data_IF_782401136372
#
_entry.id   IF_782401136372
#
_cell.length_a   1.000
_cell.length_b   1.000
_cell.length_c   1.000
_cell.angle_alpha   90.00
_cell.angle_beta   90.00
_cell.angle_gamma   90.00
#
_symmetry.space_group_name_H-M   'P 1'
#
loop_
_entity.id
_entity.type
_entity.pdbx_description
1 polymer ?
#
# COMPACT_ATOMS: atom_id res chain seq x y z
N UNK A 1 34.92 32.67 -26.60
CA UNK A 1 35.03 31.93 -24.74
C UNK A 1 33.91 32.68 -24.09
N UNK A 2 32.79 31.58 -24.28
CA UNK A 2 31.43 31.31 -23.85
C UNK A 2 30.95 29.88 -23.78
N UNK A 3 31.73 28.80 -23.59
CA UNK A 3 31.38 27.65 -23.41
C UNK A 3 31.80 26.93 -22.62
N UNK A 4 33.20 27.09 -21.38
CA UNK A 4 33.02 27.05 -20.37
C UNK A 4 32.54 27.06 -19.05
N UNK A 5 31.30 27.40 -18.66
CA UNK A 5 30.75 27.68 -17.38
C UNK A 5 29.58 27.09 -17.33
N UNK A 6 29.33 25.76 -18.27
CA UNK A 6 27.67 24.95 -17.89
C UNK A 6 28.33 23.43 -17.39
N UNK A 7 29.87 23.15 -16.82
CA UNK A 7 29.75 21.76 -16.49
C UNK A 7 30.34 21.69 -15.02
N UNK A 8 30.14 23.37 -14.15
CA UNK A 8 30.67 22.85 -12.37
C UNK A 8 29.26 23.05 -11.93
N UNK A 9 28.31 23.19 -12.32
CA UNK A 9 26.85 23.02 -11.90
C UNK A 9 26.34 21.71 -11.16
N UNK A 10 26.69 20.71 -12.03
CA UNK A 10 25.96 19.33 -11.62
C UNK A 10 27.01 18.41 -10.33
N UNK A 11 28.02 19.02 -10.14
CA UNK A 11 28.99 18.47 -9.20
C UNK A 11 28.66 18.89 -7.61
N UNK A 12 27.94 19.81 -7.86
CA UNK A 12 27.46 20.53 -5.85
C UNK A 12 26.36 20.11 -5.74
N UNK A 13 25.34 19.50 -6.58
CA UNK A 13 24.19 19.07 -5.75
C UNK A 13 24.55 17.41 -6.10
N UNK A 14 25.30 17.02 -6.39
CA UNK A 14 25.14 15.47 -5.75
C UNK A 14 26.57 15.10 -4.62
N UNK A 15 26.97 16.16 -3.91
CA UNK A 15 27.52 15.98 -2.69
C UNK A 15 26.86 16.46 -1.44
N UNK A 16 25.69 17.15 -1.63
CA UNK A 16 24.95 17.71 -0.87
C UNK A 16 24.15 16.63 -0.17
N UNK A 17 23.68 15.64 -0.98
CA UNK A 17 22.79 14.64 -0.88
C UNK A 17 23.29 13.38 -0.38
N UNK A 18 24.25 13.30 0.21
CA UNK A 18 25.21 12.37 0.55
C UNK A 18 25.36 12.64 1.91
N UNK A 19 25.12 13.67 2.98
CA UNK A 19 26.08 14.42 3.69
C UNK A 19 24.19 14.28 5.24
N UNK A 20 23.20 14.36 4.46
CA UNK A 20 21.91 14.55 5.30
C UNK A 20 21.42 13.15 5.77
N UNK A 21 22.42 12.08 5.73
CA UNK A 21 21.69 11.07 6.54
C UNK A 21 22.34 10.56 6.96
N UNK A 22 23.63 10.72 7.69
CA UNK A 22 24.95 10.63 8.53
C UNK A 22 24.05 11.42 10.44
N UNK A 23 23.45 12.36 10.25
CA UNK A 23 23.48 12.68 11.32
C UNK A 23 22.31 12.70 12.20
N UNK A 24 21.67 11.74 11.85
CA UNK A 24 19.98 11.63 12.74
C UNK A 24 19.95 10.33 13.32
N UNK A 25 21.52 9.68 12.81
CA UNK A 25 21.15 8.39 14.10
C UNK A 25 22.29 8.62 15.24
N UNK A 26 22.43 9.17 15.88
CA UNK A 26 23.95 8.91 17.27
C UNK A 26 22.91 9.52 18.74
N UNK A 27 21.67 10.07 18.72
CA UNK A 27 21.57 10.74 19.85
C UNK A 27 19.82 10.20 20.73
N UNK A 28 19.91 8.62 21.00
CA UNK A 28 18.51 8.42 22.00
C UNK A 28 19.46 6.80 22.56
N UNK A 29 20.07 7.22 23.47
CA UNK A 29 20.81 6.09 24.55
C UNK A 29 21.88 6.54 25.50
N UNK A 30 21.45 6.83 26.50
CA UNK A 30 22.05 7.15 28.06
C UNK A 30 21.02 6.86 29.22
N UNK A 31 21.22 5.60 30.15
CA UNK A 31 20.22 5.62 30.87
C UNK A 31 20.20 6.06 32.34
N UNK A 32 19.46 5.86 32.99
CA UNK A 32 19.24 6.16 34.65
C UNK A 32 19.09 4.74 35.34
N UNK A 33 19.88 3.60 36.19
CA UNK A 33 19.83 3.31 36.59
C UNK A 33 20.03 3.26 38.20
N UNK A 34 19.45 3.63 39.11
CA UNK A 34 19.78 3.27 40.73
C UNK A 34 18.55 3.95 41.63
N UNK A 35 19.06 3.22 43.01
CA UNK A 35 18.74 2.03 43.52
C UNK A 35 17.67 1.84 44.40
N UNK A 36 17.62 0.15 44.56
CA UNK A 36 16.06 0.04 45.62
C UNK A 36 16.79 0.10 46.96
N UNK A 37 15.55 0.20 47.63
CA UNK A 37 15.60 -0.59 48.59
C UNK A 37 14.25 -2.15 49.09
N UNK A 38 14.86 -2.95 50.16
CA UNK A 38 14.38 -4.19 50.15
C UNK A 38 13.35 -3.99 50.84
N UNK A 39 12.42 -5.29 50.93
CA UNK A 39 11.05 -6.14 50.40
C UNK A 39 9.77 -5.84 51.71
N UNK A 40 8.77 -5.38 50.89
CA UNK A 40 6.99 -5.64 51.46
C UNK A 40 6.84 -6.83 51.34
N UNK A 41 6.27 -7.20 52.41
CA UNK A 41 5.17 -8.68 52.40
C UNK A 41 4.69 -8.91 51.52
N UNK A 42 4.67 -10.47 50.44
CA UNK A 42 3.23 -11.14 50.25
C UNK A 42 1.98 -10.95 50.70
N UNK A 43 1.49 -10.29 49.68
CA UNK A 43 0.09 -10.27 50.42
C UNK A 43 -0.27 -11.56 48.63
N UNK A 44 -0.97 -12.64 49.42
CA UNK A 44 -2.10 -13.48 48.72
C UNK A 44 -3.14 -12.56 48.02
N UNK A 45 -2.99 -12.16 46.79
CA UNK A 45 -3.95 -12.02 45.85
C UNK A 45 -4.85 -13.04 44.95
N UNK A 46 -5.95 -13.71 45.25
CA UNK A 46 -6.33 -14.95 44.55
C UNK A 46 -6.62 -14.22 43.11
N UNK A 47 -6.70 -15.31 42.44
CA UNK A 47 -6.15 -15.09 40.72
C UNK A 47 -8.14 -14.05 40.26
N UNK A 48 -7.53 -12.77 39.98
CA UNK A 48 -8.78 -12.42 39.36
C UNK A 48 -8.72 -12.32 38.05
N UNK A 49 -9.96 -12.74 37.93
CA UNK A 49 -10.67 -13.61 36.78
C UNK A 49 -10.27 -12.18 35.58
N UNK A 50 -9.64 -12.38 34.22
CA UNK A 50 -9.51 -11.33 33.67
C UNK A 50 -10.51 -11.36 32.17
N UNK A 51 -11.48 -10.62 33.20
CA UNK A 51 -12.47 -10.55 32.17
C UNK A 51 -12.21 -9.76 31.11
N UNK A 52 -12.28 -11.09 29.37
CA UNK A 52 -11.70 -9.95 28.74
C UNK A 52 -12.90 -9.39 28.09
N UNK A 53 -12.38 -8.36 28.13
CA UNK A 53 -13.09 -6.66 27.67
C UNK A 53 -13.68 -6.94 26.38
N UNK A 54 -14.28 -7.80 25.59
CA UNK A 54 -14.53 -7.76 23.96
C UNK A 54 -15.21 -6.68 23.59
N UNK A 55 -13.96 -5.77 23.33
CA UNK A 55 -14.61 -4.54 22.97
C UNK A 55 -15.32 -4.88 21.32
N UNK A 56 -16.39 -3.89 21.26
CA UNK A 56 -16.94 -3.95 20.06
C UNK A 56 -15.78 -3.58 18.88
N UNK A 57 -16.31 -4.77 17.87
CA UNK A 57 -15.43 -4.84 16.54
C UNK A 57 -16.06 -3.30 15.86
N UNK A 58 -15.35 -2.19 15.65
CA UNK A 58 -15.57 -1.49 14.72
C UNK A 58 -16.29 -1.74 13.30
N UNK A 59 -17.87 -0.87 13.46
CA UNK A 59 -18.25 -1.55 11.95
C UNK A 59 -17.58 -0.89 10.96
N UNK A 60 -17.26 -1.41 9.48
CA UNK A 60 -16.70 -0.61 8.42
C UNK A 60 -17.22 1.08 8.39
N UNK A 61 -16.56 2.08 7.79
CA UNK A 61 -17.09 3.34 7.49
C UNK A 61 -17.80 3.14 6.33
N UNK A 62 -17.39 2.68 5.57
CA UNK A 62 -18.02 2.44 4.09
C UNK A 62 -18.64 0.72 3.59
N UNK A 63 -19.56 1.09 3.08
CA UNK A 63 -19.91 -0.63 2.25
C UNK A 63 -18.88 -1.12 1.38
N UNK A 64 -18.61 -2.25 1.27
CA UNK A 64 -17.76 -2.91 -0.11
C UNK A 64 -18.50 -2.37 -1.53
N UNK A 65 -19.64 -2.64 -1.84
CA UNK A 65 -20.06 -1.83 -2.89
C UNK A 65 -20.14 -0.23 -3.55
N UNK A 66 -20.20 0.22 -1.72
CA UNK A 66 -19.64 2.25 -2.16
C UNK A 66 -18.22 1.86 -2.78
N UNK A 67 -17.39 1.11 -2.10
CA UNK A 67 -16.02 1.16 -2.60
C UNK A 67 -15.84 0.66 -3.40
N UNK A 68 -16.34 -0.24 -4.08
CA UNK A 68 -16.43 -1.01 -5.69
C UNK A 68 -16.77 0.21 -6.89
N UNK A 69 -17.94 1.03 -6.29
CA UNK A 69 -18.11 1.78 -7.18
C UNK A 69 -17.50 2.89 -7.38
N UNK A 70 -16.87 2.97 -6.35
CA UNK A 70 -15.56 5.00 -6.65
C UNK A 70 -14.15 3.44 -7.00
N UNK A 71 -13.87 2.67 -6.67
CA UNK A 71 -13.19 1.74 -7.51
C UNK A 71 -12.83 2.34 -9.18
N UNK A 72 -14.33 1.58 -9.60
CA UNK A 72 -15.03 1.34 -10.75
C UNK A 72 -14.47 3.15 -11.39
N UNK A 73 -15.16 3.79 -10.98
CA UNK A 73 -15.29 5.13 -11.24
C UNK A 73 -13.90 5.97 -11.60
N UNK A 74 -13.49 5.87 -10.27
CA UNK A 74 -11.63 6.56 -10.47
C UNK A 74 -11.04 5.75 -11.42
N UNK A 75 -10.71 4.66 -11.82
CA UNK A 75 -10.41 3.79 -12.45
C UNK A 75 -10.77 3.98 -14.16
N UNK A 76 -12.01 4.38 -14.41
CA UNK A 76 -12.82 5.08 -15.92
C UNK A 76 -12.18 6.13 -16.31
N UNK A 77 -12.37 7.38 -14.96
CA UNK A 77 -12.29 8.75 -15.24
C UNK A 77 -10.41 8.68 -15.29
N UNK A 78 -9.96 8.05 -14.68
CA UNK A 78 -8.45 8.47 -14.17
C UNK A 78 -8.44 9.57 -13.34
N UNK A 79 -9.08 9.76 -12.33
CA UNK A 79 -9.13 10.37 -11.44
C UNK A 79 -8.88 9.70 -10.13
N UNK A 80 -7.51 9.24 -10.08
CA UNK A 80 -7.41 8.23 -9.06
C UNK A 80 -7.01 9.24 -7.65
N UNK A 81 -6.95 9.97 -7.16
CA UNK A 81 -6.49 10.86 -6.02
C UNK A 81 -8.12 10.14 -5.08
N UNK A 82 -8.95 10.41 -5.84
CA UNK A 82 -10.65 10.01 -4.76
C UNK A 82 -9.90 8.61 -4.50
N UNK A 83 -9.61 7.83 -4.37
CA UNK A 83 -9.49 6.50 -3.73
C UNK A 83 -8.73 6.64 -2.29
N UNK A 84 -7.80 7.93 -2.24
CA UNK A 84 -7.26 7.89 -0.92
C UNK A 84 -8.49 8.25 -0.06
N UNK A 85 -9.37 8.67 -0.24
CA UNK A 85 -10.91 8.28 1.18
C UNK A 85 -11.08 7.23 1.08
N UNK A 86 -10.51 6.15 0.56
CA UNK A 86 -11.04 4.67 0.77
C UNK A 86 -9.78 3.52 1.04
N UNK A 87 -8.80 4.76 0.80
CA UNK A 87 -7.60 3.39 1.46
C UNK A 87 -6.94 3.33 3.09
N UNK A 88 -6.72 2.06 3.47
CA UNK A 88 -5.76 1.93 4.63
C UNK A 88 -4.55 3.50 4.93
N UNK A 89 -4.05 4.02 5.64
CA UNK A 89 -3.26 4.83 5.52
C UNK A 89 -1.59 4.05 5.13
N UNK A 90 -1.76 2.46 5.56
CA UNK A 90 -0.25 2.05 5.13
C UNK A 90 -1.09 0.86 4.00
N UNK A 91 -0.93 0.60 2.47
CA UNK A 91 -0.92 0.07 1.09
C UNK A 91 -0.19 -0.97 0.88
N UNK A 92 -0.41 -1.83 0.76
CA UNK A 92 0.91 -2.91 -0.14
C UNK A 92 0.45 -2.47 -1.46
N UNK A 93 1.37 -1.97 -2.07
CA UNK A 93 1.46 -2.50 -3.74
C UNK A 93 2.48 -2.63 -4.42
N UNK A 94 2.10 -3.43 -5.52
CA UNK A 94 2.72 -4.21 -6.30
C UNK A 94 2.74 -4.21 -7.47
N UNK A 95 3.92 -3.35 -8.26
CA UNK A 95 3.86 -3.13 -9.39
C UNK A 95 4.48 -4.56 -10.08
N UNK A 96 3.76 -5.43 -11.22
CA UNK A 96 4.15 -6.26 -11.45
C UNK A 96 5.51 -6.27 -12.41
N UNK A 97 6.43 -7.37 -12.34
CA UNK A 97 7.41 -7.15 -13.34
C UNK A 97 8.72 -6.27 -12.66
N UNK A 98 8.29 -5.64 -11.66
CA UNK A 98 9.16 -4.78 -10.43
C UNK A 98 9.41 -5.02 -9.28
N UNK A 99 10.89 -5.23 -8.64
CA UNK A 99 10.78 -4.96 -7.43
C UNK A 99 10.08 -4.32 -6.29
N UNK A 100 9.19 -3.48 -6.77
CA UNK A 100 8.28 -2.11 -6.10
C UNK A 100 6.89 -3.04 -5.93
N UNK A 101 6.46 -2.17 -3.98
CA UNK A 101 6.80 -1.10 -4.04
C UNK A 101 6.83 -1.72 -2.09
N UNK A 102 6.04 -3.32 -2.23
CA UNK A 102 5.76 -3.07 -0.47
C UNK A 102 5.01 -1.81 -0.17
N UNK A 103 4.95 -2.09 1.35
CA UNK A 103 3.83 -1.44 1.89
C UNK A 103 4.46 0.28 1.98
N UNK A 104 3.45 1.75 0.89
CA UNK A 104 3.47 2.27 0.96
C UNK A 104 2.29 3.32 1.74
N UNK A 105 2.50 5.03 1.74
CA UNK A 105 1.26 5.30 2.23
C UNK A 105 0.58 5.62 1.05
N UNK A 106 -0.94 5.82 1.28
CA UNK A 106 -1.83 5.91 0.56
C UNK A 106 -1.75 7.19 -0.82
N UNK A 107 -1.58 7.79 -0.47
CA UNK A 107 -0.78 9.01 -1.51
C UNK A 107 0.41 8.53 -2.23
N UNK A 108 1.40 7.44 -1.82
CA UNK A 108 2.25 7.28 -2.68
C UNK A 108 1.26 6.20 -3.52
N UNK A 109 0.96 5.28 -2.99
CA UNK A 109 -0.09 4.27 -3.80
C UNK A 109 -1.00 4.82 -5.28
N UNK A 110 -1.34 5.89 -4.48
CA UNK A 110 -2.46 7.03 -5.43
C UNK A 110 -1.40 7.28 -6.50
N UNK A 111 -0.43 7.82 -6.37
CA UNK A 111 0.82 8.63 -7.05
C UNK A 111 1.28 7.10 -8.58
N UNK A 112 1.59 6.11 -7.95
CA UNK A 112 1.82 4.98 -8.54
C UNK A 112 0.35 4.61 -9.75
N UNK A 113 -0.88 4.90 -9.58
CA UNK A 113 -1.73 4.63 -10.21
C UNK A 113 -1.59 5.42 -11.82
N UNK A 114 -0.61 6.64 -11.77
CA UNK A 114 -0.05 6.79 -13.00
C UNK A 114 0.52 5.38 -14.04
N UNK A 115 1.07 4.31 -13.46
CA UNK A 115 1.40 2.92 -14.13
C UNK A 115 -0.01 2.71 -15.51
N UNK A 116 -1.01 2.77 -15.06
CA UNK A 116 -2.50 2.76 -15.60
C UNK A 116 -2.31 3.70 -16.86
N UNK A 117 -1.60 5.41 -16.92
CA UNK A 117 -2.07 6.09 -17.75
C UNK A 117 -2.12 5.60 -18.86
N UNK A 118 -0.94 4.91 -19.59
CA UNK A 118 -0.67 4.37 -20.85
C UNK A 118 -2.09 3.44 -21.35
N UNK A 119 -3.16 2.83 -20.56
CA UNK A 119 -4.07 2.26 -20.80
C UNK A 119 -5.11 2.94 -21.83
N UNK A 120 -5.06 3.10 -22.88
CA UNK A 120 -6.45 3.76 -23.68
C UNK A 120 -7.68 2.71 -23.81
N UNK A 121 -7.65 1.52 -23.34
CA UNK A 121 -8.81 0.37 -23.59
C UNK A 121 -10.55 0.99 -22.26
N UNK A 122 -11.44 -0.02 -23.10
CA UNK A 122 -12.53 -0.35 -21.71
C UNK A 122 -11.98 -1.28 -21.01
N UNK A 123 -12.54 -0.21 -19.33
CA UNK A 123 -12.29 -1.96 -18.50
C UNK A 123 -13.76 -2.56 -17.94
N UNK A 124 -13.38 -3.54 -17.71
CA UNK A 124 -13.79 -4.42 -17.69
C UNK A 124 -13.54 -5.02 -16.12
N UNK A 125 -14.94 -5.31 -15.08
CA UNK A 125 -14.25 -5.51 -13.82
C UNK A 125 -15.38 -6.66 -13.28
N UNK A 126 -16.08 -7.31 -13.95
CA UNK A 126 -16.87 -8.47 -13.80
C UNK A 126 -16.38 -10.11 -13.36
N UNK A 127 -16.64 -10.50 -12.68
CA UNK A 127 -16.01 -11.69 -11.89
C UNK A 127 -15.98 -12.39 -12.93
N UNK A 128 -16.82 -12.97 -13.48
CA UNK A 128 -16.93 -14.08 -14.62
C UNK A 128 -15.74 -13.70 -15.75
N UNK A 129 -15.20 -13.23 -15.61
CA UNK A 129 -13.65 -12.68 -17.14
C UNK A 129 -12.98 -14.02 -16.66
N UNK A 130 -12.71 -14.80 -17.98
CA UNK A 130 -11.88 -15.69 -17.76
C UNK A 130 -10.19 -15.33 -17.90
N UNK A 131 -10.27 -14.06 -17.89
CA UNK A 131 -8.89 -13.48 -17.50
C UNK A 131 -8.59 -13.29 -16.08
N UNK A 132 -9.14 -12.75 -15.38
CA UNK A 132 -9.52 -13.13 -14.03
C UNK A 132 -9.21 -14.48 -13.23
N UNK A 133 -9.91 -15.33 -13.98
CA UNK A 133 -10.09 -16.82 -13.64
C UNK A 133 -8.26 -16.89 -13.78
N UNK A 134 -7.95 -17.09 -14.76
CA UNK A 134 -6.59 -17.49 -15.41
C UNK A 134 -5.13 -16.73 -14.06
N UNK A 135 -5.99 -15.21 -14.07
CA UNK A 135 -4.83 -14.16 -13.00
C UNK A 135 -4.78 -15.33 -11.63
N UNK A 136 -6.18 -15.31 -11.23
CA UNK A 136 -5.95 -16.06 -9.89
C UNK A 136 -5.33 -17.83 -9.62
N UNK A 137 -5.18 -18.19 -11.20
CA UNK A 137 -5.12 -19.35 -11.46
C UNK A 137 -3.23 -19.34 -11.04
N UNK A 138 -3.16 -18.30 -11.69
CA UNK A 138 -1.88 -18.50 -12.00
C UNK A 138 -0.75 -17.65 -11.56
N UNK A 139 -1.65 -17.23 -10.59
CA UNK A 139 -1.03 -15.85 -9.36
C UNK A 139 -1.23 -15.85 -8.06
N UNK A 140 -1.83 -16.82 -7.12
CA UNK A 140 -3.09 -16.68 -6.25
C UNK A 140 -2.10 -16.46 -5.03
N UNK A 141 -0.77 -16.10 -5.21
CA UNK A 141 -0.29 -15.27 -3.90
C UNK A 141 -0.59 -13.39 -3.92
N UNK A 142 -0.88 -13.22 -5.07
CA UNK A 142 -1.38 -12.27 -5.85
C UNK A 142 -2.61 -11.85 -5.98
N UNK A 143 -3.29 -12.43 -6.58
CA UNK A 143 -4.69 -12.62 -6.95
C UNK A 143 -5.69 -13.61 -6.43
N UNK A 144 -7.37 -13.07 -5.70
CA UNK A 144 -7.97 -13.63 -4.85
C UNK A 144 -9.55 -13.49 -5.70
N UNK A 145 -10.33 -14.26 -5.69
CA UNK A 145 -11.40 -14.20 -5.76
C UNK A 145 -12.39 -12.77 -4.95
N UNK A 146 -11.96 -12.71 -3.95
CA UNK A 146 -12.43 -11.38 -3.05
C UNK A 146 -12.19 -10.07 -3.22
N UNK A 147 -11.21 -10.12 -4.35
CA UNK A 147 -10.44 -8.97 -4.94
C UNK A 147 -11.39 -8.33 -6.22
N UNK A 148 -11.36 -6.73 -5.97
CA UNK A 148 -11.88 -6.18 -7.11
C UNK A 148 -10.62 -6.04 -8.46
N UNK A 149 -11.06 -6.61 -9.21
CA UNK A 149 -10.45 -6.72 -10.38
C UNK A 149 -10.52 -5.78 -11.83
N UNK A 150 -10.20 -4.98 -11.85
CA UNK A 150 -10.47 -4.40 -13.56
C UNK A 150 -9.17 -4.95 -14.35
N UNK A 151 -9.62 -5.24 -15.49
CA UNK A 151 -9.01 -5.70 -16.79
C UNK A 151 -8.97 -5.01 -18.11
N UNK A 152 -8.45 -4.00 -18.59
CA UNK A 152 -8.07 -3.39 -19.65
C UNK A 152 -8.44 -4.04 -20.82
N UNK A 153 -9.29 -3.73 -21.93
CA UNK A 153 -9.30 -4.02 -23.82
C UNK A 153 -7.57 -4.21 -23.90
N UNK A 154 -7.35 -3.35 -23.50
CA UNK A 154 -5.30 -3.54 -24.11
C UNK A 154 -3.98 -3.77 -22.26
N UNK A 155 -5.19 -4.97 -22.08
CA UNK A 155 -4.22 -6.07 -21.52
C UNK A 155 -3.52 -5.18 -20.05
N UNK A 156 -3.78 -4.35 -19.34
CA UNK A 156 -4.01 -3.68 -18.19
C UNK A 156 -4.61 -4.35 -17.41
N UNK A 157 -4.32 -4.68 -16.24
CA UNK A 157 -5.06 -5.11 -14.95
C UNK A 157 -4.73 -4.24 -13.34
N UNK A 158 -5.57 -4.09 -12.88
CA UNK A 158 -5.54 -3.85 -11.97
C UNK A 158 -6.49 -4.10 -10.17
N UNK A 159 -6.17 -4.65 -9.84
CA UNK A 159 -6.20 -5.73 -8.28
C UNK A 159 -6.91 -4.57 -6.91
N UNK A 160 -7.68 -4.77 -6.17
CA UNK A 160 -7.70 -4.16 -4.88
C UNK A 160 -8.44 -4.99 -4.29
N UNK A 161 -7.53 -5.35 -2.98
CA UNK A 161 -7.89 -5.84 -1.51
C UNK A 161 -8.23 -5.55 -0.92
N UNK A 162 -10.01 -5.52 -0.13
CA UNK A 162 -10.40 -4.72 0.93
C UNK A 162 -10.43 -4.96 1.94
N UNK A 163 -9.64 -4.63 3.29
CA UNK A 163 -9.60 -5.24 4.61
C UNK A 163 -10.92 -5.53 5.22
N UNK A 164 -11.43 -5.69 6.35
CA UNK A 164 -12.29 -5.95 6.97
C UNK A 164 -13.10 -4.48 7.51
N UNK A 165 -12.83 -3.69 7.35
CA UNK A 165 -13.53 -2.42 7.18
C UNK A 165 -13.87 -1.78 5.93
N UNK A 166 -13.46 -2.69 4.80
CA UNK A 166 -13.74 -2.43 3.43
C UNK A 166 -13.00 -1.15 2.84
N UNK A 167 -11.52 -1.25 3.68
CA UNK A 167 -10.32 -0.19 3.40
C UNK A 167 -9.62 -0.87 2.48
N UNK A 168 -8.94 -0.31 0.98
CA UNK A 168 -7.74 -0.79 0.22
C UNK A 168 -6.93 -0.98 1.26
N UNK A 169 -6.50 -1.98 1.22
CA UNK A 169 -5.13 -2.35 1.66
C UNK A 169 -4.07 -3.15 1.05
N UNK A 170 -4.14 -3.24 -0.26
CA UNK A 170 -3.25 -3.96 -1.25
C UNK A 170 -4.15 -3.31 -2.40
N UNK A 171 -3.14 -2.99 -3.52
CA UNK A 171 -3.00 -2.87 -4.85
C UNK A 171 -2.31 -3.30 -5.82
N UNK A 172 -2.27 -3.96 -7.20
CA UNK A 172 -1.69 -4.47 -7.63
C UNK A 172 -1.88 -4.00 -9.04
N UNK A 173 -1.00 -3.38 -9.66
CA UNK A 173 -0.94 -2.88 -10.83
C UNK A 173 -0.21 -3.74 -11.90
N UNK A 174 -0.87 -4.21 -13.17
CA UNK A 174 -0.17 -4.53 -14.13
C UNK A 174 -0.32 -3.87 -15.64
N UNK A 175 1.16 -3.77 -16.31
CA UNK A 175 0.94 -2.87 -17.66
C UNK A 175 0.42 -3.90 -19.00
N UNK A 176 0.59 -5.13 -18.94
CA UNK A 176 0.18 -6.08 -20.05
C UNK A 176 0.72 -7.79 -18.85
N UNK A 177 -1.23 -8.22 -19.00
CA UNK A 177 -1.56 -9.54 -18.73
C UNK A 177 -0.95 -10.60 -19.04
N UNK A 178 -0.02 -10.46 -20.30
CA UNK A 178 0.14 -11.86 -21.02
C UNK A 178 1.52 -12.09 -20.24
N UNK A 179 2.25 -11.09 -19.64
CA UNK A 179 3.59 -11.50 -18.98
C UNK A 179 3.29 -12.61 -17.81
N UNK A 180 2.24 -12.49 -17.15
CA UNK A 180 2.13 -13.11 -15.76
C UNK A 180 0.73 -13.88 -15.81
N UNK A 181 0.16 -13.99 -17.27
CA UNK A 181 -0.98 -15.15 -17.55
C UNK A 181 -1.09 -15.10 -18.84
N UNK A 182 0.14 -16.27 -19.29
CA UNK A 182 -0.27 -16.14 -21.03
C UNK A 182 -1.28 -17.49 -21.89
#
# INVERSE_FOLDING_TARGET
>A
MKNFILGLGVAIFLIGLLTGAYYFGKNQNKASIEPTPAPAEYQNQAPTASQEKTSPIPTPRNSKDRVSENIKASINSKNYQALEGYMTDDVVLILYATECCGTVTKTKATAQMSYLEGSKGSWDFSEGSSVRAKLIQNNPQNFSQDMIVGISSDKYVTGFKLNSQNEIERIILVSDYTLISP
#
